data_IF_330308525029
#
_entry.id   IF_330308525029
#
_cell.length_a   1.000
_cell.length_b   1.000
_cell.length_c   1.000
_cell.angle_alpha   90.00
_cell.angle_beta   90.00
_cell.angle_gamma   90.00
#
_symmetry.space_group_name_H-M   'P 1'
#
loop_
_entity.id
_entity.type
_entity.pdbx_description
1 polymer ?
#
# COMPACT_ATOMS: atom_id res chain seq x y z
N UNK A 1 -30.12 -96.66 -1.42
CA UNK A 1 -29.34 -95.51 -0.99
C UNK A 1 -30.06 -94.11 -1.36
N UNK A 2 -30.89 -94.11 -0.25
CA UNK A 2 -30.40 -93.15 0.40
C UNK A 2 -31.21 -91.31 0.04
N UNK A 3 -32.12 -91.16 0.74
CA UNK A 3 -32.42 -89.62 0.35
C UNK A 3 -31.58 -88.75 1.54
N UNK A 4 -31.32 -87.23 0.88
CA UNK A 4 -30.49 -86.33 2.14
C UNK A 4 -31.46 -84.93 1.76
N UNK A 5 -32.43 -84.99 2.39
CA UNK A 5 -33.23 -83.10 2.68
C UNK A 5 -32.12 -82.65 3.06
N UNK A 6 -31.92 -80.83 2.66
CA UNK A 6 -31.84 -80.25 3.17
C UNK A 6 -32.14 -78.81 3.00
N UNK A 7 -32.43 -78.42 4.35
CA UNK A 7 -33.62 -77.27 4.99
C UNK A 7 -32.92 -75.97 4.20
N UNK A 8 -33.76 -74.96 3.72
CA UNK A 8 -33.56 -73.68 3.44
C UNK A 8 -33.38 -72.81 5.29
N UNK A 9 -32.68 -72.34 4.78
CA UNK A 9 -32.14 -71.20 6.40
C UNK A 9 -31.97 -69.90 5.56
N UNK A 10 -33.23 -69.12 5.74
CA UNK A 10 -32.59 -67.63 5.38
C UNK A 10 -31.89 -66.94 6.48
N UNK A 11 -30.46 -66.23 5.89
CA UNK A 11 -30.28 -64.88 6.77
C UNK A 11 -30.23 -63.55 5.70
N UNK A 12 -31.02 -62.26 6.90
CA UNK A 12 -30.32 -61.48 6.99
C UNK A 12 -30.33 -60.21 5.91
N UNK A 13 -31.15 -59.92 5.93
CA UNK A 13 -31.39 -58.35 5.43
C UNK A 13 -29.83 -57.38 5.37
N UNK A 14 -29.26 -57.52 4.34
CA UNK A 14 -28.79 -56.31 4.35
C UNK A 14 -29.14 -54.52 4.42
N UNK A 15 -29.17 -53.79 5.77
CA UNK A 15 -29.59 -52.77 5.53
C UNK A 15 -28.59 -51.82 4.91
N UNK A 16 -28.04 -51.86 3.93
CA UNK A 16 -27.52 -50.19 3.47
C UNK A 16 -28.13 -49.40 3.60
N UNK A 17 -27.35 -48.16 4.50
CA UNK A 17 -27.77 -47.31 4.85
C UNK A 17 -27.43 -46.48 4.30
N UNK A 18 -28.26 -45.90 3.21
CA UNK A 18 -27.93 -44.61 1.86
C UNK A 18 -26.86 -43.33 2.50
N UNK A 19 -25.72 -43.63 2.25
CA UNK A 19 -25.01 -42.23 2.68
C UNK A 19 -25.81 -41.32 2.71
N UNK A 20 -26.50 -40.59 4.08
CA UNK A 20 -27.12 -39.49 3.94
C UNK A 20 -26.29 -38.20 3.63
N UNK A 21 -26.95 -37.57 2.33
CA UNK A 21 -25.87 -36.35 1.67
C UNK A 21 -26.03 -34.93 2.94
N UNK A 22 -25.32 -34.79 3.67
CA UNK A 22 -25.38 -34.24 4.35
C UNK A 22 -25.39 -32.75 3.24
N UNK A 23 -26.36 -32.00 3.67
CA UNK A 23 -26.95 -30.79 2.84
C UNK A 23 -25.78 -29.58 3.65
N UNK A 24 -24.71 -29.56 3.03
CA UNK A 24 -23.55 -28.18 3.14
C UNK A 24 -24.16 -27.39 2.89
N UNK A 25 -24.78 -26.35 3.65
CA UNK A 25 -24.95 -25.24 3.07
C UNK A 25 -23.78 -24.73 2.49
N UNK A 26 -23.55 -24.75 1.29
CA UNK A 26 -22.77 -23.58 0.47
C UNK A 26 -23.68 -22.35 1.01
N UNK A 27 -22.68 -21.67 2.09
CA UNK A 27 -22.24 -20.53 1.92
C UNK A 27 -21.70 -19.77 0.96
N UNK A 28 -21.95 -19.79 -0.58
CA UNK A 28 -21.71 -18.78 -1.02
C UNK A 28 -21.18 -17.78 -0.70
N UNK A 29 -19.40 -17.52 -0.37
CA UNK A 29 -19.10 -16.10 0.42
C UNK A 29 -18.74 -15.64 -0.93
N UNK A 30 -19.83 -14.90 -1.55
CA UNK A 30 -19.47 -14.03 -2.91
C UNK A 30 -17.73 -13.24 -2.12
N UNK A 31 -17.36 -13.86 -2.98
CA UNK A 31 -15.49 -13.34 -2.75
C UNK A 31 -16.01 -12.07 -3.69
N UNK A 32 -16.14 -10.53 -3.26
CA UNK A 32 -16.50 -9.81 -4.14
C UNK A 32 -15.15 -9.19 -4.21
N UNK A 33 -14.48 -9.72 -5.22
CA UNK A 33 -12.92 -9.52 -6.20
C UNK A 33 -12.97 -8.42 -6.42
N UNK A 34 -14.01 -7.26 -6.89
CA UNK A 34 -13.47 -6.13 -7.01
C UNK A 34 -14.80 -5.17 -6.68
N UNK A 35 -14.45 -4.56 -5.97
CA UNK A 35 -15.29 -2.90 -5.54
C UNK A 35 -15.56 -1.85 -6.38
N UNK A 36 -15.06 -1.86 -7.32
CA UNK A 36 -14.67 -0.78 -8.58
C UNK A 36 -15.94 -0.85 -8.69
N UNK A 37 -16.71 -2.26 -9.19
CA UNK A 37 -18.27 -2.03 -9.69
C UNK A 37 -19.29 -1.07 -8.52
N UNK A 38 -19.25 -0.88 -7.07
CA UNK A 38 -19.94 -0.24 -6.33
C UNK A 38 -19.13 1.25 -6.27
N UNK A 39 -18.29 1.37 -6.67
CA UNK A 39 -18.31 2.64 -6.78
C UNK A 39 -18.36 3.69 -8.11
N UNK A 40 -18.45 2.78 -9.11
CA UNK A 40 -18.63 2.89 -10.79
C UNK A 40 -20.77 3.18 -10.32
N UNK A 41 -21.19 2.67 -9.54
CA UNK A 41 -22.66 3.35 -9.69
C UNK A 41 -23.11 4.60 -8.20
N UNK A 42 -21.69 4.87 -7.60
CA UNK A 42 -21.75 6.21 -7.26
C UNK A 42 -22.29 5.65 -5.17
N UNK A 43 -22.15 4.54 -5.00
CA UNK A 43 -22.56 3.94 -3.76
C UNK A 43 -21.48 3.87 -2.70
N UNK A 44 -22.09 4.44 -1.29
CA UNK A 44 -21.06 4.32 -0.18
C UNK A 44 -21.19 2.91 0.36
N UNK A 45 -19.99 2.88 0.66
CA UNK A 45 -19.35 1.59 1.19
C UNK A 45 -20.17 1.47 2.26
N UNK A 46 -20.70 0.56 2.61
CA UNK A 46 -21.75 -0.12 3.52
C UNK A 46 -20.76 -0.32 4.96
N UNK A 47 -20.87 -0.22 5.87
CA UNK A 47 -20.38 -0.72 7.48
C UNK A 47 -20.28 -1.80 7.69
N UNK A 48 -21.15 -3.05 7.13
CA UNK A 48 -20.59 -4.40 7.17
C UNK A 48 -19.87 -4.70 6.43
N UNK A 49 -19.12 -4.05 5.46
CA UNK A 49 -18.02 -4.31 4.63
C UNK A 49 -16.72 -4.47 5.57
N UNK A 50 -16.33 -5.81 4.91
CA UNK A 50 -14.81 -6.11 5.64
C UNK A 50 -13.88 -5.23 5.49
N UNK A 51 -13.09 -5.06 6.45
CA UNK A 51 -11.54 -4.60 5.87
C UNK A 51 -10.71 -4.95 5.00
N UNK A 52 -10.26 -3.69 4.34
CA UNK A 52 -9.31 -4.47 3.25
C UNK A 52 -8.60 -5.13 3.78
N UNK A 53 -8.13 -5.56 5.21
CA UNK A 53 -7.39 -6.82 5.69
C UNK A 53 -5.47 -6.30 6.14
N UNK A 54 -5.58 -6.53 6.72
CA UNK A 54 -3.97 -5.89 7.46
C UNK A 54 -2.94 -6.41 6.22
N UNK A 55 -3.21 -7.55 5.90
CA UNK A 55 -1.90 -8.13 5.15
C UNK A 55 -1.65 -7.72 4.01
N UNK A 56 -3.08 -7.16 3.38
CA UNK A 56 -3.27 -6.62 2.24
C UNK A 56 -2.90 -5.24 1.55
N UNK A 57 -2.79 -4.45 3.42
CA UNK A 57 -2.86 -3.40 3.20
C UNK A 57 -1.09 -3.01 3.45
N UNK A 58 -0.39 -4.03 4.50
CA UNK A 58 0.96 -4.01 4.51
C UNK A 58 1.83 -4.68 2.32
N UNK A 59 1.11 -5.77 2.17
CA UNK A 59 1.90 -5.65 0.83
C UNK A 59 1.37 -4.66 -0.29
N UNK A 60 0.07 -3.49 0.03
CA UNK A 60 -0.22 -2.15 -0.91
C UNK A 60 0.98 -1.54 -0.56
N UNK A 61 1.34 -1.77 0.86
CA UNK A 61 2.39 -0.21 0.80
C UNK A 61 3.41 -0.87 1.14
N UNK A 62 4.20 -2.12 0.97
CA UNK A 62 5.58 -2.53 0.20
C UNK A 62 5.71 -2.26 -0.86
N UNK A 63 4.43 -2.54 -1.72
CA UNK A 63 4.87 -2.42 -3.33
C UNK A 63 4.56 -0.76 -3.73
N UNK A 64 4.21 0.05 -3.04
CA UNK A 64 3.88 1.87 -3.13
C UNK A 64 5.78 2.52 -3.42
N UNK A 65 6.39 2.05 -1.84
CA UNK A 65 7.60 2.08 -1.62
C UNK A 65 8.69 1.54 -2.34
N UNK A 66 8.67 0.32 -2.91
CA UNK A 66 9.48 -0.42 -3.06
C UNK A 66 9.68 0.00 -5.01
N UNK A 67 8.40 0.24 -5.92
CA UNK A 67 8.32 0.53 -6.75
C UNK A 67 8.27 2.04 -7.43
N UNK A 68 8.92 2.34 -8.37
CA UNK A 68 9.10 3.76 -8.82
C UNK A 68 8.85 4.21 -10.28
N UNK A 69 7.48 3.91 -10.51
CA UNK A 69 7.09 4.34 -11.60
C UNK A 69 5.99 4.87 -12.00
N UNK A 70 4.87 4.69 -13.22
CA UNK A 70 4.16 5.78 -13.31
C UNK A 70 2.90 4.78 -13.06
N UNK A 71 2.92 3.76 -13.38
CA UNK A 71 1.61 2.24 -13.45
C UNK A 71 1.30 2.26 -11.88
N UNK A 72 2.59 1.87 -11.10
CA UNK A 72 2.71 1.81 -9.34
C UNK A 72 1.68 2.75 -9.30
N UNK A 73 2.21 3.75 -9.19
CA UNK A 73 1.45 4.99 -8.50
C UNK A 73 0.38 5.46 -9.41
N UNK A 74 -0.30 4.90 -10.25
CA UNK A 74 -1.33 5.59 -10.87
C UNK A 74 -2.13 4.53 -10.12
N UNK A 75 -2.06 3.08 -10.29
CA UNK A 75 -2.90 2.27 -9.76
C UNK A 75 -3.23 2.25 -7.89
N UNK A 76 -2.10 2.92 -7.55
CA UNK A 76 -2.60 2.55 -5.84
C UNK A 76 -2.82 3.94 -5.51
N UNK A 77 -2.59 5.30 -5.91
CA UNK A 77 -2.81 6.08 -5.28
C UNK A 77 -4.10 6.54 -6.05
N UNK A 78 -5.45 7.24 -4.99
CA UNK A 78 -6.11 7.48 -5.26
C UNK A 78 -6.36 8.74 -5.99
N UNK A 79 -7.77 9.42 -6.91
CA UNK A 79 -7.33 10.87 -7.61
C UNK A 79 -7.19 11.50 -7.34
N UNK A 80 -7.99 11.33 -6.29
CA UNK A 80 -8.31 12.92 -4.93
C UNK A 80 -6.30 12.53 -3.79
N UNK A 81 -6.36 11.55 -4.34
CA UNK A 81 -5.02 11.50 -3.41
C UNK A 81 -4.29 12.96 -2.35
N UNK A 82 -4.13 13.32 -1.31
CA UNK A 82 -3.19 14.36 -0.35
C UNK A 82 -2.09 13.75 0.00
N UNK A 83 -1.13 14.30 -0.15
CA UNK A 83 0.19 14.53 1.01
C UNK A 83 0.32 15.71 1.67
N UNK A 84 0.32 15.38 2.53
CA UNK A 84 0.23 16.37 3.89
C UNK A 84 1.23 16.64 4.88
N UNK A 85 2.18 17.71 4.93
CA UNK A 85 3.23 17.87 6.27
C UNK A 85 2.75 18.26 7.67
N UNK A 86 2.49 16.97 8.73
CA UNK A 86 1.97 17.58 9.74
C UNK A 86 2.93 19.01 10.21
N UNK A 87 2.29 19.95 11.39
CA UNK A 87 3.37 20.70 11.89
C UNK A 87 3.79 22.05 11.39
N UNK A 88 3.70 21.74 9.79
CA UNK A 88 4.26 23.28 8.83
C UNK A 88 2.65 23.34 8.36
N UNK A 89 2.52 24.71 7.73
CA UNK A 89 1.73 25.21 7.44
C UNK A 89 1.35 25.24 5.89
N UNK A 90 2.09 23.87 5.36
CA UNK A 90 2.29 23.48 3.77
C UNK A 90 0.81 23.28 3.56
N UNK A 91 1.08 23.42 2.16
CA UNK A 91 -0.24 22.94 1.31
C UNK A 91 0.17 21.81 0.76
N UNK A 92 -1.55 20.70 1.02
CA UNK A 92 -1.63 19.52 0.35
C UNK A 92 -0.82 19.35 -0.71
N UNK A 93 0.23 18.52 -0.85
CA UNK A 93 0.60 18.13 -2.01
C UNK A 93 -0.71 17.14 -2.88
N UNK A 94 -0.55 17.05 -4.32
CA UNK A 94 -1.43 16.17 -4.82
C UNK A 94 -1.09 14.66 -5.60
N UNK A 95 -1.53 13.95 -5.86
CA UNK A 95 -1.26 13.02 -6.61
C UNK A 95 -0.16 13.51 -7.60
N UNK A 96 -0.48 14.54 -8.29
CA UNK A 96 0.54 14.36 -9.47
C UNK A 96 1.67 15.46 -9.10
N UNK A 97 1.77 16.30 -8.24
CA UNK A 97 2.38 16.91 -7.35
C UNK A 97 3.77 15.80 -6.55
N UNK A 98 3.43 15.11 -5.88
CA UNK A 98 4.38 13.76 -5.56
C UNK A 98 4.83 12.85 -6.81
N UNK A 99 4.13 12.25 -8.30
CA UNK A 99 4.89 11.69 -8.60
C UNK A 99 5.74 12.09 -9.59
N UNK A 100 5.47 13.65 -9.88
CA UNK A 100 6.38 14.82 -10.39
C UNK A 100 7.77 14.90 -9.51
N UNK A 101 7.51 14.70 -8.35
CA UNK A 101 8.81 15.04 -7.60
C UNK A 101 9.50 13.68 -7.29
N UNK A 102 9.06 12.57 -7.38
CA UNK A 102 9.61 11.37 -7.28
C UNK A 102 9.99 11.43 -8.85
N UNK A 103 9.49 10.88 -9.99
CA UNK A 103 9.53 10.57 -11.25
C UNK A 103 10.43 11.16 -12.06
N UNK A 104 10.07 12.64 -11.86
CA UNK A 104 10.57 13.83 -12.66
C UNK A 104 12.01 14.16 -12.29
N UNK A 105 11.76 14.73 -11.11
CA UNK A 105 12.91 15.29 -10.01
C UNK A 105 13.97 14.56 -9.27
N UNK A 106 13.66 13.33 -8.65
CA UNK A 106 14.28 12.75 -7.80
C UNK A 106 15.01 11.67 -8.49
N UNK A 107 14.49 10.86 -9.06
CA UNK A 107 15.06 9.88 -10.05
C UNK A 107 15.92 9.82 -11.28
N UNK A 108 16.06 10.83 -11.62
CA UNK A 108 16.99 11.31 -12.98
C UNK A 108 17.94 12.25 -12.28
N UNK A 109 18.00 12.75 -11.03
CA UNK A 109 18.58 13.63 -10.64
C UNK A 109 19.88 12.25 -9.77
N UNK A 110 19.06 11.11 -9.05
CA UNK A 110 19.45 10.02 -8.08
C UNK A 110 18.62 8.82 -8.02
N UNK A 111 19.80 7.92 -9.71
CA UNK A 111 19.23 6.76 -10.13
C UNK A 111 19.30 5.41 -9.45
N UNK A 112 20.13 5.33 -8.41
CA UNK A 112 19.45 4.23 -7.24
C UNK A 112 19.35 5.05 -6.14
N UNK A 113 18.33 6.38 -6.39
CA UNK A 113 16.92 6.43 -5.25
C UNK A 113 16.90 5.25 -4.41
N UNK A 114 16.78 4.94 -3.40
CA UNK A 114 15.70 4.16 -2.49
C UNK A 114 14.91 4.44 -1.34
N UNK A 115 13.94 4.01 -1.34
CA UNK A 115 13.55 4.01 0.05
C UNK A 115 12.85 2.70 0.91
N UNK A 116 14.26 2.82 1.48
CA UNK A 116 13.72 1.45 2.96
C UNK A 116 12.90 2.22 3.71
N UNK A 117 11.67 1.31 3.77
CA UNK A 117 10.59 1.65 4.74
C UNK A 117 9.85 0.14 5.65
N UNK A 118 8.95 0.18 6.50
CA UNK A 118 8.91 -0.54 7.48
C UNK A 118 7.55 -0.30 8.02
N UNK A 119 6.49 -1.55 8.00
CA UNK A 119 5.25 -1.28 8.28
C UNK A 119 4.67 -2.45 8.81
N UNK A 120 3.85 -2.73 9.83
CA UNK A 120 3.50 -3.82 9.87
C UNK A 120 1.72 -4.01 9.52
N UNK A 121 1.48 -2.82 8.53
CA UNK A 121 -0.11 -2.70 7.95
C UNK A 121 -1.47 -2.62 8.67
N UNK A 122 -1.07 -2.11 10.43
CA UNK A 122 -1.79 -2.55 11.01
C UNK A 122 -2.56 -0.91 11.28
N UNK A 123 -3.69 -0.76 11.23
CA UNK A 123 -4.64 0.49 11.44
C UNK A 123 -4.63 1.00 12.53
N UNK A 124 -4.61 2.02 12.87
CA UNK A 124 -5.04 3.42 14.51
C UNK A 124 -6.40 3.18 13.82
N UNK A 125 -7.22 4.01 15.19
CA UNK A 125 -8.20 4.00 15.21
C UNK A 125 -9.04 4.91 14.30
N UNK A 126 -7.75 5.91 14.08
CA UNK A 126 -8.25 7.05 12.55
C UNK A 126 -8.51 6.23 11.27
N UNK A 127 -7.87 4.46 11.21
CA UNK A 127 -7.74 4.61 10.11
C UNK A 127 -6.42 4.59 9.16
N UNK A 128 -5.86 4.87 9.91
CA UNK A 128 -4.11 5.06 9.24
C UNK A 128 -3.15 3.75 9.85
N UNK A 129 -2.33 3.33 9.14
CA UNK A 129 -1.05 2.78 8.87
C UNK A 129 0.34 3.60 9.09
N UNK A 130 1.04 3.28 10.03
CA UNK A 130 2.15 3.89 9.98
C UNK A 130 3.67 3.15 9.65
N UNK A 131 3.60 3.78 8.56
CA UNK A 131 5.16 3.62 7.84
C UNK A 131 6.52 4.39 8.40
N UNK A 132 7.20 4.06 8.81
CA UNK A 132 9.06 4.27 8.49
C UNK A 132 9.21 4.54 7.40
N UNK A 133 10.21 5.60 7.09
CA UNK A 133 10.82 5.55 5.78
C UNK A 133 12.12 6.14 5.94
N UNK A 134 13.16 5.70 5.35
CA UNK A 134 14.37 6.30 4.99
C UNK A 134 14.95 6.38 3.50
N UNK A 135 15.48 7.67 3.35
CA UNK A 135 15.66 7.52 2.36
C UNK A 135 17.32 7.92 1.84
N UNK A 136 17.51 7.34 0.80
CA UNK A 136 19.14 7.16 0.28
C UNK A 136 19.54 6.88 -1.27
N UNK A 137 20.18 7.32 -1.67
CA UNK A 137 21.03 7.68 -3.05
C UNK A 137 22.28 8.37 -3.04
N UNK A 138 22.75 8.31 -4.63
CA UNK A 138 23.65 9.15 -4.79
C UNK A 138 23.66 10.05 -6.26
N UNK A 139 23.92 11.34 -5.51
CA UNK A 139 23.68 12.43 -6.67
C UNK A 139 24.39 12.74 -7.58
N UNK A 140 23.94 11.87 -8.56
CA UNK A 140 24.96 11.54 -9.95
C UNK A 140 24.58 10.72 -11.13
N UNK A 141 23.14 11.72 -11.37
CA UNK A 141 22.41 11.82 -12.44
C UNK A 141 22.64 13.54 -13.29
N UNK A 142 20.96 13.60 -13.41
CA UNK A 142 20.68 15.14 -13.62
C UNK A 142 21.34 16.14 -12.43
N UNK A 143 21.12 17.68 -12.91
CA UNK A 143 20.97 18.04 -11.24
C UNK A 143 19.07 18.56 -11.20
N UNK A 144 19.47 18.35 -9.96
CA UNK A 144 17.91 18.17 -9.01
C UNK A 144 17.54 19.70 -8.98
N UNK A 145 16.09 19.42 -9.50
CA UNK A 145 15.45 20.71 -9.21
C UNK A 145 14.48 20.25 -8.42
N UNK A 146 13.71 21.25 -7.71
CA UNK A 146 12.65 21.38 -6.67
C UNK A 146 11.69 21.41 -7.48
N UNK A 147 9.76 20.82 -7.53
CA UNK A 147 9.03 20.95 -8.15
C UNK A 147 8.30 22.14 -8.34
N UNK A 148 8.35 23.27 -8.96
CA UNK A 148 8.14 24.49 -9.50
C UNK A 148 8.88 25.16 -9.55
N UNK A 149 10.25 25.22 -9.29
CA UNK A 149 11.43 25.83 -9.51
C UNK A 149 11.75 27.09 -8.14
N UNK A 150 11.10 26.44 -7.15
CA UNK A 150 11.29 27.09 -5.93
C UNK A 150 12.21 27.88 -5.68
N UNK A 151 13.62 26.87 -5.84
CA UNK A 151 14.63 27.03 -5.26
C UNK A 151 16.13 26.61 -6.81
N UNK A 152 16.61 27.33 -6.35
CA UNK A 152 18.49 26.74 -7.47
C UNK A 152 18.28 25.59 -8.15
N UNK A 153 18.55 25.15 -9.19
CA UNK A 153 19.14 23.53 -9.43
C UNK A 153 20.19 23.03 -8.66
N UNK A 154 20.37 22.30 -7.71
CA UNK A 154 21.30 21.39 -7.34
C UNK A 154 22.05 20.67 -8.70
N UNK A 155 23.55 21.08 -8.86
CA UNK A 155 24.30 20.25 -9.74
C UNK A 155 24.41 18.75 -9.39
N UNK A 156 24.98 18.11 -9.78
CA UNK A 156 25.47 16.32 -9.35
C UNK A 156 26.73 16.70 -8.93
N UNK A 157 26.68 15.86 -7.19
CA UNK A 157 27.68 16.09 -6.48
C UNK A 157 28.43 14.94 -6.13
N UNK A 158 28.22 14.12 -6.51
CA UNK A 158 28.91 12.72 -6.39
C UNK A 158 28.53 11.93 -4.84
N UNK A 159 28.01 13.07 -4.48
CA UNK A 159 28.12 12.79 -2.61
C UNK A 159 26.77 11.16 -2.56
N UNK A 160 26.87 10.54 -1.49
CA UNK A 160 25.73 9.53 -1.00
C UNK A 160 25.34 10.68 0.05
N UNK A 161 23.73 10.65 0.60
CA UNK A 161 23.34 10.68 1.26
C UNK A 161 22.22 9.39 1.67
N UNK A 162 21.83 9.91 3.31
CA UNK A 162 21.08 8.94 3.95
C UNK A 162 20.03 10.32 4.59
N UNK A 163 18.80 10.65 4.34
CA UNK A 163 17.98 11.05 5.00
C UNK A 163 17.84 10.35 6.85
N UNK A 164 17.21 11.24 7.11
CA UNK A 164 17.21 10.64 8.69
C UNK A 164 15.12 10.08 8.83
N UNK A 165 14.84 8.87 9.58
CA UNK A 165 13.86 8.27 9.13
C UNK A 165 12.55 9.14 9.69
N UNK A 166 11.73 9.00 8.76
CA UNK A 166 10.84 9.82 8.89
C UNK A 166 9.49 8.85 9.30
N UNK A 167 8.45 9.56 9.76
CA UNK A 167 7.20 8.51 10.12
C UNK A 167 6.15 9.06 9.57
N UNK A 168 5.54 8.15 8.37
CA UNK A 168 4.03 8.75 8.02
C UNK A 168 2.96 7.73 8.08
N UNK A 169 2.24 8.94 8.20
CA UNK A 169 0.60 7.95 8.29
C UNK A 169 -0.16 7.78 7.16
N UNK A 170 -0.28 6.73 7.02
CA UNK A 170 -0.82 6.69 5.58
C UNK A 170 -2.68 5.95 5.59
N UNK A 171 -3.29 6.44 5.05
CA UNK A 171 -4.68 6.08 4.85
C UNK A 171 -4.90 5.07 3.81
N UNK A 172 -5.50 4.38 3.96
CA UNK A 172 -5.88 3.18 2.78
C UNK A 172 -6.82 2.78 2.59
N UNK A 173 -7.92 3.33 1.72
CA UNK A 173 -9.49 2.77 1.52
C UNK A 173 -9.55 2.16 0.07
N UNK A 174 -9.97 0.88 0.00
CA UNK A 174 -10.73 0.28 -1.21
C UNK A 174 -9.19 0.05 -1.66
N UNK A 175 -8.29 -0.52 -1.23
CA UNK A 175 -7.16 -0.76 -1.85
C UNK A 175 -6.28 0.61 -2.71
N UNK A 176 -6.55 1.59 -2.41
CA UNK A 176 -5.57 2.68 -2.90
C UNK A 176 -5.41 3.62 -1.60
N UNK A 177 -4.27 4.53 -1.66
CA UNK A 177 -4.01 5.11 -0.84
C UNK A 177 -4.54 6.57 -1.28
N UNK A 178 -5.08 7.28 0.16
CA UNK A 178 -6.33 8.03 0.18
C UNK A 178 -5.35 9.64 0.57
N UNK A 179 -4.60 9.32 1.17
CA UNK A 179 -3.83 10.09 2.32
C UNK A 179 -2.95 9.92 3.02
N UNK A 180 -1.14 10.69 2.90
CA UNK A 180 -0.55 10.80 3.29
C UNK A 180 -0.28 11.60 4.42
N UNK A 181 -0.06 11.51 5.99
CA UNK A 181 0.66 12.85 6.69
C UNK A 181 2.12 12.44 7.15
N UNK A 182 2.90 13.47 6.31
CA UNK A 182 4.24 13.09 7.01
C UNK A 182 4.31 13.93 8.32
N UNK A 183 4.36 13.48 9.69
CA UNK A 183 4.87 13.33 10.85
C UNK A 183 5.90 14.19 11.19
N UNK A 184 5.74 15.19 12.18
CA UNK A 184 7.00 16.16 12.48
C UNK A 184 8.43 15.09 12.84
N UNK A 185 9.52 15.72 12.60
CA UNK A 185 10.88 15.31 12.35
C UNK A 185 11.52 16.02 13.70
N UNK A 186 11.79 15.60 14.78
CA UNK A 186 12.99 16.33 15.42
C UNK A 186 13.55 17.51 15.28
N UNK A 187 14.30 17.41 14.32
CA UNK A 187 15.30 17.71 13.67
C UNK A 187 14.66 19.25 12.17
N UNK A 188 13.05 18.83 12.33
CA UNK A 188 12.20 20.38 11.88
C UNK A 188 12.62 19.96 10.03
N UNK A 189 13.04 19.04 9.50
CA UNK A 189 13.26 18.98 8.02
C UNK A 189 13.42 17.72 7.42
N UNK A 190 11.56 17.25 7.19
CA UNK A 190 11.72 15.96 6.52
C UNK A 190 11.18 16.19 5.02
N UNK A 191 10.84 14.96 4.33
CA UNK A 191 10.73 15.07 2.97
C UNK A 191 11.37 15.95 1.78
N UNK A 192 10.75 16.36 1.05
CA UNK A 192 11.61 17.31 0.50
C UNK A 192 12.59 18.36 0.36
N UNK A 193 12.33 19.17 1.65
CA UNK A 193 13.20 20.10 2.14
C UNK A 193 14.99 19.38 2.57
N UNK A 194 14.29 18.58 3.10
CA UNK A 194 15.45 17.62 3.48
C UNK A 194 16.23 17.15 2.46
N UNK A 195 15.97 16.38 1.81
CA UNK A 195 16.13 15.52 0.75
C UNK A 195 17.15 17.81 0.06
N UNK A 196 16.44 18.05 -0.43
CA UNK A 196 16.93 19.49 -0.91
C UNK A 196 18.46 20.21 -0.39
N UNK A 197 18.11 20.16 0.83
CA UNK A 197 19.36 20.41 1.62
C UNK A 197 20.29 19.24 2.20
N UNK A 198 20.09 17.80 1.83
CA UNK A 198 21.00 16.80 2.12
C UNK A 198 21.67 16.70 0.71
N UNK A 199 21.72 17.39 -0.46
CA UNK A 199 22.49 17.62 -1.27
C UNK A 199 22.78 18.94 -1.74
N UNK A 200 23.07 19.60 -0.36
CA UNK A 200 23.80 20.69 -0.58
C UNK A 200 22.89 22.01 -0.61
N UNK A 201 21.65 22.10 -0.97
CA UNK A 201 20.41 23.12 -1.46
C UNK A 201 20.89 23.81 -0.22
N UNK A 202 20.26 25.48 -0.49
CA UNK A 202 20.01 26.23 0.99
C UNK A 202 18.29 26.33 1.03
N UNK A 203 17.70 26.07 1.87
CA UNK A 203 16.37 26.68 2.16
C UNK A 203 16.92 27.83 3.01
N UNK A 204 16.01 28.98 2.38
CA UNK A 204 15.94 30.19 3.54
C UNK A 204 14.88 29.94 4.80
N UNK A 205 15.46 30.94 5.48
CA UNK A 205 15.11 30.92 7.02
C UNK A 205 13.47 31.62 7.04
#
# INVERSE_FOLDING_TARGET
MSIASYRIQSPQAFKTKAPKLARAGRQTVLEVQNFKFMKDLGLKKPAFLPDFGKEKRKALLDRFFTNFDVQTYDELLADNFEFVKLGEGGKAQSKRDLISLVLDHALPAIPDLSWGHATDGAKDDDGYSIVIVQVTGHHTGTAFTMPRGEFPPIEPSGKRFLLEEEKIRVKVEDGQIQRMELLPAKDGFGGTFGLYKALGGKVPA
#
